data_IF_531780914830
#
_entry.id   IF_531780914830
#
_cell.length_a   1.000
_cell.length_b   1.000
_cell.length_c   1.000
_cell.angle_alpha   90.00
_cell.angle_beta   90.00
_cell.angle_gamma   90.00
#
_symmetry.space_group_name_H-M   'P 1'
#
loop_
_entity.id
_entity.type
_entity.pdbx_description
1 polymer ?
#
# COMPACT_ATOMS: atom_id res chain seq x y z
N UNK A 1 19.80 -29.26 -55.36
CA UNK A 1 20.40 -28.09 -54.32
C UNK A 1 19.38 -28.55 -52.79
N UNK A 2 20.16 -29.12 -52.13
CA UNK A 2 19.28 -29.64 -50.65
C UNK A 2 19.25 -28.25 -50.21
N UNK A 3 17.79 -28.35 -49.26
CA UNK A 3 17.73 -26.86 -48.73
C UNK A 3 18.61 -26.92 -47.45
N UNK A 4 19.59 -25.92 -46.40
CA UNK A 4 19.95 -26.14 -44.91
C UNK A 4 19.08 -26.87 -43.89
N UNK A 5 20.09 -28.02 -43.15
CA UNK A 5 18.97 -28.08 -42.72
C UNK A 5 18.06 -28.21 -41.27
N UNK A 6 18.30 -26.58 -40.77
CA UNK A 6 17.96 -25.60 -40.19
C UNK A 6 16.35 -25.04 -40.56
N UNK A 7 16.24 -24.83 -42.34
CA UNK A 7 15.17 -24.61 -43.20
C UNK A 7 14.32 -25.94 -43.25
N UNK A 8 14.88 -27.25 -42.90
CA UNK A 8 14.23 -28.16 -43.31
C UNK A 8 13.32 -28.60 -41.89
N UNK A 9 13.85 -28.26 -41.37
CA UNK A 9 13.15 -28.59 -39.45
C UNK A 9 12.69 -27.31 -39.48
N UNK A 10 12.72 -26.02 -39.88
CA UNK A 10 11.69 -25.28 -39.44
C UNK A 10 10.09 -25.19 -40.40
N UNK A 11 10.56 -25.86 -41.31
CA UNK A 11 9.29 -25.96 -42.03
C UNK A 11 8.78 -26.99 -41.54
N UNK A 12 9.29 -28.22 -41.24
CA UNK A 12 8.97 -29.62 -40.70
C UNK A 12 8.13 -29.38 -39.16
N UNK A 13 8.93 -28.45 -38.64
CA UNK A 13 7.94 -27.75 -37.39
C UNK A 13 6.53 -27.04 -37.91
N UNK A 14 6.79 -26.22 -39.04
CA UNK A 14 5.47 -25.19 -39.45
C UNK A 14 4.38 -26.19 -39.71
N UNK A 15 4.89 -27.46 -40.40
CA UNK A 15 3.96 -28.51 -41.24
C UNK A 15 3.18 -29.49 -39.72
N UNK A 16 3.93 -29.53 -38.90
CA UNK A 16 3.12 -30.04 -37.49
C UNK A 16 2.39 -29.22 -36.65
N UNK A 17 3.15 -27.83 -36.41
CA UNK A 17 1.46 -26.94 -35.53
C UNK A 17 0.76 -26.43 -36.59
N UNK A 18 0.83 -26.45 -38.18
CA UNK A 18 -0.46 -26.39 -38.96
C UNK A 18 -1.72 -26.83 -38.74
N UNK A 19 -0.68 -28.63 -38.27
CA UNK A 19 -1.88 -29.89 -38.55
C UNK A 19 -2.28 -30.10 -37.25
N UNK A 20 -1.65 -29.24 -35.96
CA UNK A 20 -2.03 -29.98 -34.91
C UNK A 20 -2.96 -28.05 -34.82
N UNK A 21 -2.71 -27.71 -35.33
CA UNK A 21 -3.63 -26.54 -34.98
C UNK A 21 -5.24 -26.40 -35.79
N UNK A 22 -5.38 -27.55 -36.70
CA UNK A 22 -6.57 -27.81 -38.04
C UNK A 22 -7.25 -28.83 -36.52
N UNK A 23 -6.77 -29.71 -36.40
CA UNK A 23 -7.24 -30.64 -35.54
C UNK A 23 -7.77 -29.95 -34.35
N UNK A 24 -7.42 -29.56 -33.63
CA UNK A 24 -7.99 -28.36 -32.22
C UNK A 24 -8.70 -27.90 -32.92
N UNK A 25 -8.57 -26.78 -34.21
CA UNK A 25 -10.49 -26.32 -34.81
C UNK A 25 -11.51 -27.41 -34.70
N UNK A 26 -11.22 -28.26 -35.50
CA UNK A 26 -12.36 -29.69 -35.52
C UNK A 26 -12.78 -29.83 -34.07
N UNK A 27 -11.69 -30.12 -33.28
CA UNK A 27 -12.49 -30.82 -31.55
C UNK A 27 -13.10 -29.61 -31.76
N UNK A 28 -12.45 -28.31 -31.79
CA UNK A 28 -13.00 -27.59 -30.87
C UNK A 28 -14.68 -26.88 -31.31
N UNK A 29 -15.19 -27.16 -32.67
CA UNK A 29 -15.78 -26.91 -33.48
C UNK A 29 -17.16 -28.44 -32.91
N UNK A 30 -16.25 -29.38 -32.85
CA UNK A 30 -17.30 -30.53 -32.20
C UNK A 30 -17.57 -30.98 -31.16
N UNK A 31 -16.86 -30.21 -30.39
CA UNK A 31 -16.94 -30.27 -28.72
C UNK A 31 -18.09 -29.18 -28.22
N UNK A 32 -18.43 -27.65 -29.22
CA UNK A 32 -19.05 -26.89 -29.49
C UNK A 32 -20.60 -27.28 -29.75
N UNK A 33 -20.57 -27.95 -30.54
CA UNK A 33 -21.69 -28.58 -31.53
C UNK A 33 -22.44 -29.48 -30.34
N UNK A 34 -21.09 -30.83 -29.56
CA UNK A 34 -21.78 -31.08 -28.74
C UNK A 34 -22.69 -30.91 -27.46
N UNK A 35 -21.87 -29.47 -27.16
CA UNK A 35 -22.47 -28.55 -25.98
C UNK A 35 -23.68 -28.25 -26.43
N UNK A 36 -24.23 -27.70 -27.15
CA UNK A 36 -25.23 -26.98 -28.32
C UNK A 36 -26.50 -28.03 -27.85
N UNK A 37 -26.12 -29.53 -28.69
CA UNK A 37 -26.85 -30.68 -28.36
C UNK A 37 -27.17 -31.13 -26.94
N UNK A 38 -25.92 -31.02 -26.23
CA UNK A 38 -26.49 -31.48 -24.71
C UNK A 38 -27.44 -30.64 -24.11
N UNK A 39 -27.26 -29.35 -24.24
CA UNK A 39 -27.56 -28.58 -23.72
C UNK A 39 -29.40 -28.34 -24.35
N UNK A 40 -29.57 -28.60 -25.52
CA UNK A 40 -31.00 -28.55 -26.29
C UNK A 40 -31.74 -30.05 -25.51
N UNK A 41 -30.81 -31.11 -25.41
CA UNK A 41 -31.23 -32.79 -24.63
C UNK A 41 -31.75 -32.07 -23.20
N UNK A 42 -31.06 -31.63 -22.06
CA UNK A 42 -31.18 -31.16 -21.05
C UNK A 42 -32.54 -30.50 -21.01
N UNK A 43 -32.60 -29.30 -22.24
CA UNK A 43 -34.10 -28.74 -21.75
C UNK A 43 -35.19 -29.63 -22.41
N UNK A 44 -35.01 -30.51 -23.39
CA UNK A 44 -36.11 -31.61 -23.77
C UNK A 44 -37.08 -32.77 -22.25
N UNK A 45 -35.42 -33.26 -21.99
CA UNK A 45 -35.86 -33.84 -20.79
C UNK A 45 -36.40 -33.30 -19.48
N UNK A 46 -36.43 -31.73 -19.01
CA UNK A 46 -36.72 -30.66 -18.03
C UNK A 46 -38.68 -30.72 -18.15
N UNK A 47 -38.95 -31.90 -17.32
CA UNK A 47 -39.92 -31.51 -16.93
C UNK A 47 -41.16 -30.27 -16.56
N UNK A 48 -41.87 -30.48 -17.77
CA UNK A 48 -42.81 -28.78 -17.62
C UNK A 48 -43.62 -28.73 -16.47
N UNK A 49 -43.56 -29.37 -15.73
CA UNK A 49 -44.60 -29.19 -14.54
C UNK A 49 -45.99 -29.11 -14.70
N UNK A 50 -46.42 -30.14 -15.60
CA UNK A 50 -47.74 -30.06 -15.96
C UNK A 50 -48.72 -30.89 -15.67
N UNK A 51 -47.98 -31.49 -14.99
CA UNK A 51 -49.12 -32.59 -13.88
C UNK A 51 -49.33 -32.12 -12.45
N UNK A 52 -50.20 -32.37 -12.03
CA UNK A 52 -50.59 -31.78 -10.45
C UNK A 52 -50.42 -33.27 -9.92
N UNK A 53 -49.57 -32.95 -8.84
CA UNK A 53 -49.19 -34.04 -7.81
C UNK A 53 -49.85 -33.84 -7.26
N UNK A 54 -51.13 -32.83 -6.37
CA UNK A 54 -52.16 -33.05 -5.41
C UNK A 54 -52.69 -34.27 -5.68
N UNK A 55 -53.50 -33.94 -6.67
CA UNK A 55 -54.35 -35.16 -6.99
C UNK A 55 -54.05 -36.12 -8.30
N UNK A 56 -53.12 -37.41 -8.35
CA UNK A 56 -52.34 -38.15 -9.17
C UNK A 56 -53.33 -38.92 -9.07
N UNK A 57 -54.70 -39.33 -8.75
CA UNK A 57 -55.72 -40.53 -9.34
C UNK A 57 -56.31 -39.85 -10.20
N UNK A 58 -56.61 -38.89 -10.96
CA UNK A 58 -57.82 -38.51 -11.16
C UNK A 58 -57.37 -37.99 -12.69
N UNK A 59 -58.18 -37.79 -13.67
CA UNK A 59 -57.57 -37.83 -15.21
C UNK A 59 -57.19 -36.40 -15.54
N UNK A 60 -56.06 -36.22 -15.65
CA UNK A 60 -55.51 -34.76 -16.16
C UNK A 60 -55.31 -34.74 -17.42
N UNK A 61 -56.34 -33.54 -17.84
CA UNK A 61 -56.04 -33.10 -19.32
C UNK A 61 -55.26 -31.85 -19.99
N UNK A 62 -54.64 -32.15 -20.72
CA UNK A 62 -54.22 -31.05 -21.11
C UNK A 62 -54.02 -30.49 -22.64
N UNK A 63 -54.43 -28.80 -22.26
CA UNK A 63 -55.23 -28.55 -23.39
C UNK A 63 -53.62 -27.69 -24.26
N UNK A 64 -53.71 -27.12 -25.30
CA UNK A 64 -52.37 -26.89 -26.16
C UNK A 64 -52.22 -25.57 -25.48
N UNK A 65 -53.06 -24.70 -24.94
CA UNK A 65 -52.72 -23.47 -24.68
C UNK A 65 -51.91 -23.24 -23.08
N UNK A 66 -52.67 -24.30 -22.31
CA UNK A 66 -51.88 -24.57 -20.80
C UNK A 66 -50.51 -25.24 -21.11
N UNK A 67 -50.01 -25.97 -21.76
CA UNK A 67 -48.79 -26.59 -22.39
C UNK A 67 -47.85 -25.14 -23.07
N UNK A 68 -48.02 -24.54 -23.64
CA UNK A 68 -47.64 -22.88 -24.22
C UNK A 68 -47.51 -22.28 -23.05
N UNK A 69 -48.76 -21.90 -22.12
CA UNK A 69 -48.25 -21.02 -21.00
C UNK A 69 -47.18 -21.22 -20.09
N UNK A 70 -47.00 -22.80 -19.77
CA UNK A 70 -45.71 -23.26 -18.96
C UNK A 70 -44.77 -23.43 -19.80
N UNK A 71 -44.57 -23.88 -21.37
CA UNK A 71 -43.08 -22.96 -21.98
C UNK A 71 -42.50 -21.78 -21.52
N UNK A 72 -43.60 -21.16 -21.90
CA UNK A 72 -43.50 -19.26 -21.63
C UNK A 72 -42.87 -19.12 -20.56
N UNK A 73 -43.20 -19.65 -19.18
CA UNK A 73 -42.75 -19.65 -18.07
C UNK A 73 -41.67 -19.99 -17.99
N UNK A 74 -41.79 -21.07 -18.28
CA UNK A 74 -40.34 -21.91 -18.39
C UNK A 74 -39.13 -21.23 -18.53
N UNK A 75 -39.38 -20.51 -20.37
CA UNK A 75 -38.06 -19.74 -20.80
C UNK A 75 -38.13 -18.54 -19.88
N UNK A 76 -39.26 -18.03 -19.71
CA UNK A 76 -39.17 -16.19 -18.77
C UNK A 76 -37.99 -16.85 -18.06
N UNK A 77 -38.74 -17.60 -17.03
CA UNK A 77 -37.46 -18.26 -15.69
C UNK A 77 -36.07 -18.74 -16.13
N UNK A 78 -35.81 -18.93 -17.15
CA UNK A 78 -34.45 -18.87 -17.68
C UNK A 78 -33.99 -17.82 -18.27
N UNK A 79 -34.23 -16.81 -18.98
CA UNK A 79 -33.97 -15.98 -19.18
C UNK A 79 -33.52 -15.17 -17.82
N UNK A 80 -34.34 -15.03 -16.98
CA UNK A 80 -34.36 -14.08 -15.62
C UNK A 80 -33.09 -14.56 -14.82
N UNK A 81 -32.38 -16.04 -14.70
CA UNK A 81 -32.02 -16.81 -14.05
C UNK A 81 -30.47 -16.29 -15.12
N UNK A 82 -30.53 -16.20 -16.01
CA UNK A 82 -29.45 -16.02 -16.74
C UNK A 82 -28.79 -14.63 -16.99
N UNK A 83 -30.00 -13.46 -16.55
CA UNK A 83 -29.60 -11.88 -16.44
C UNK A 83 -29.23 -11.90 -15.11
N UNK A 84 -29.97 -12.82 -14.24
CA UNK A 84 -29.08 -12.52 -12.98
C UNK A 84 -27.49 -12.93 -12.68
N UNK A 85 -27.31 -13.82 -13.45
CA UNK A 85 -26.17 -14.59 -13.48
C UNK A 85 -25.16 -13.46 -14.18
N UNK A 86 -25.45 -12.86 -15.17
CA UNK A 86 -24.61 -12.52 -15.72
C UNK A 86 -24.80 -10.52 -14.90
N UNK A 87 -25.81 -10.16 -13.98
CA UNK A 87 -25.58 -8.68 -13.78
C UNK A 87 -24.40 -9.20 -12.83
N UNK A 88 -24.86 -10.75 -11.68
CA UNK A 88 -23.44 -11.45 -10.66
C UNK A 88 -22.14 -11.37 -11.01
N UNK A 89 -21.88 -11.52 -12.12
CA UNK A 89 -20.55 -11.38 -13.03
C UNK A 89 -20.33 -10.44 -13.19
N UNK A 90 -21.10 -8.89 -13.59
CA UNK A 90 -20.39 -8.05 -14.04
C UNK A 90 -20.00 -7.09 -12.45
N UNK A 91 -21.21 -7.31 -11.73
CA UNK A 91 -20.67 -6.43 -10.37
C UNK A 91 -19.56 -7.19 -9.64
N UNK A 92 -19.21 -8.51 -9.58
CA UNK A 92 -18.40 -8.88 -9.26
C UNK A 92 -16.97 -8.35 -9.72
N UNK A 93 -16.84 -8.03 -11.40
CA UNK A 93 -15.92 -7.57 -11.56
C UNK A 93 -15.73 -6.24 -11.64
N UNK A 94 -16.72 -5.50 -11.54
CA UNK A 94 -17.07 -3.75 -11.12
C UNK A 94 -16.06 -3.33 -9.45
N UNK A 95 -16.47 -4.55 -8.75
CA UNK A 95 -16.15 -4.03 -7.49
C UNK A 95 -14.52 -5.30 -7.42
N UNK A 96 -14.12 -6.24 -8.18
CA UNK A 96 -12.87 -6.00 -8.11
C UNK A 96 -12.01 -4.49 -8.57
N UNK A 97 -12.38 -4.36 -10.10
CA UNK A 97 -11.78 -2.78 -10.08
C UNK A 97 -11.66 -2.23 -9.51
N UNK A 98 -12.87 -1.46 -8.61
CA UNK A 98 -12.69 -0.62 -7.67
C UNK A 98 -11.61 -1.08 -6.33
N UNK A 99 -11.47 -2.21 -6.34
CA UNK A 99 -10.43 -3.05 -4.98
C UNK A 99 -9.25 -2.49 -5.52
N UNK A 100 -8.87 -2.79 -6.61
CA UNK A 100 -7.28 -2.47 -7.63
C UNK A 100 -7.04 -1.04 -7.40
N UNK A 101 -8.19 -0.23 -8.04
CA UNK A 101 -8.15 1.06 -8.33
C UNK A 101 -7.75 1.69 -6.93
N UNK A 102 -7.94 1.50 -5.33
CA UNK A 102 -8.34 2.10 -4.60
C UNK A 102 -7.31 1.02 -3.66
N UNK A 103 -6.40 0.31 -4.15
CA UNK A 103 -5.51 -0.10 -4.04
C UNK A 103 -4.66 0.44 -4.30
N UNK A 104 -4.08 0.95 -5.60
CA UNK A 104 -3.07 2.01 -6.42
C UNK A 104 -3.30 2.88 -5.37
N UNK A 105 -4.35 3.81 -5.32
CA UNK A 105 -4.56 5.05 -4.58
C UNK A 105 -3.45 5.13 -2.87
N UNK A 106 -4.15 3.88 -2.42
CA UNK A 106 -3.53 3.58 -1.15
C UNK A 106 -2.10 3.54 -0.72
N UNK A 107 -1.16 3.04 -2.07
CA UNK A 107 0.11 2.88 -2.14
C UNK A 107 0.74 4.39 -2.61
N UNK A 108 0.46 5.00 -3.88
CA UNK A 108 0.62 6.26 -4.25
C UNK A 108 0.43 7.26 -2.71
N UNK A 109 -0.40 7.18 -2.33
CA UNK A 109 -0.45 7.89 -0.82
C UNK A 109 0.58 7.86 0.38
N UNK A 110 1.01 6.44 0.38
CA UNK A 110 1.73 6.16 1.21
C UNK A 110 3.52 6.62 0.58
N UNK A 111 3.35 5.82 -0.61
CA UNK A 111 4.55 6.56 -0.98
C UNK A 111 4.95 7.73 -0.44
N UNK A 112 3.89 8.61 -1.38
CA UNK A 112 4.15 10.57 -1.24
C UNK A 112 4.24 10.82 0.33
N UNK A 113 3.70 9.61 1.24
CA UNK A 113 3.96 10.44 2.56
C UNK A 113 5.39 10.07 2.94
N UNK A 114 5.70 8.87 2.67
CA UNK A 114 7.63 8.28 2.66
C UNK A 114 8.11 9.37 2.17
N UNK A 115 8.10 9.98 0.72
CA UNK A 115 8.86 10.55 0.47
C UNK A 115 8.80 12.13 0.88
N UNK A 116 7.85 12.41 1.34
CA UNK A 116 7.91 13.70 2.22
C UNK A 116 8.60 13.77 3.54
N UNK A 117 8.13 12.78 4.24
CA UNK A 117 9.19 12.38 5.42
C UNK A 117 10.41 12.45 4.94
N UNK A 118 11.36 11.78 4.24
CA UNK A 118 12.57 11.35 4.14
C UNK A 118 13.49 13.23 3.57
N UNK A 119 12.76 14.20 2.62
CA UNK A 119 12.29 14.89 2.06
C UNK A 119 12.91 15.96 3.73
N UNK A 120 11.94 16.04 4.29
CA UNK A 120 11.79 16.20 5.85
C UNK A 120 12.88 15.87 6.60
N UNK A 121 13.12 14.78 6.49
CA UNK A 121 14.67 14.10 7.25
C UNK A 121 15.94 15.10 6.85
N UNK A 122 16.33 15.41 5.23
CA UNK A 122 17.20 15.63 4.77
C UNK A 122 17.19 17.30 5.04
N UNK A 123 16.08 17.89 4.75
CA UNK A 123 16.34 19.44 5.22
C UNK A 123 16.76 19.66 6.80
N UNK A 124 16.38 18.78 7.68
CA UNK A 124 16.85 19.04 8.60
C UNK A 124 17.99 18.59 9.13
N UNK A 125 18.59 17.51 8.46
CA UNK A 125 20.07 17.34 8.67
C UNK A 125 20.85 18.74 7.83
N UNK A 126 20.35 19.12 6.97
CA UNK A 126 20.76 19.88 6.22
C UNK A 126 20.38 21.04 7.13
N UNK A 127 19.51 21.67 7.94
CA UNK A 127 19.74 22.98 9.11
C UNK A 127 20.36 22.50 10.09
N UNK A 128 20.76 20.83 10.64
CA UNK A 128 21.32 20.93 11.88
C UNK A 128 23.21 21.03 11.08
N UNK A 129 23.43 20.42 10.23
CA UNK A 129 24.83 20.93 9.45
C UNK A 129 25.68 22.23 9.48
N UNK A 130 24.35 23.08 9.01
CA UNK A 130 24.80 24.42 8.92
C UNK A 130 24.32 25.16 10.07
N UNK A 131 24.08 24.80 10.73
CA UNK A 131 23.73 25.49 12.45
C UNK A 131 24.83 24.70 13.72
N UNK A 132 25.78 23.62 13.15
CA UNK A 132 26.59 23.22 13.34
C UNK A 132 28.03 24.19 13.01
N UNK A 133 28.22 24.60 11.63
CA UNK A 133 28.89 25.52 11.28
C UNK A 133 28.95 26.90 11.76
N UNK A 134 28.14 27.30 11.65
CA UNK A 134 27.73 28.61 12.29
C UNK A 134 28.11 28.85 13.64
N UNK A 135 28.05 27.20 14.73
CA UNK A 135 28.63 27.41 15.90
C UNK A 135 29.82 26.91 16.14
N UNK A 136 30.93 26.35 15.39
CA UNK A 136 32.33 26.54 15.06
C UNK A 136 33.08 27.86 14.49
N UNK A 137 32.09 28.42 13.45
CA UNK A 137 32.80 29.67 12.91
C UNK A 137 32.57 30.73 14.13
N UNK A 138 31.66 30.96 15.13
CA UNK A 138 31.03 31.79 16.34
C UNK A 138 32.27 31.54 17.44
N UNK A 139 32.93 30.16 17.34
CA UNK A 139 33.49 29.21 18.50
C UNK A 139 35.14 30.02 17.92
N UNK A 140 35.75 29.84 16.65
CA UNK A 140 36.65 30.67 16.06
C UNK A 140 36.78 32.09 16.24
N UNK A 141 35.48 32.84 15.76
CA UNK A 141 35.92 34.19 15.94
C UNK A 141 36.41 34.69 17.65
N UNK A 142 35.51 33.57 18.41
CA UNK A 142 35.58 33.77 19.90
C UNK A 142 37.46 33.74 20.27
N UNK A 143 37.54 32.71 19.60
CA UNK A 143 39.50 32.26 20.37
C UNK A 143 40.06 33.25 19.53
N UNK A 144 39.90 33.67 18.21
CA UNK A 144 40.69 34.57 17.46
C UNK A 144 40.57 36.44 18.42
N UNK A 145 38.97 36.72 18.92
CA UNK A 145 39.26 37.73 19.88
C UNK A 145 39.92 37.54 20.79
N UNK A 146 40.03 36.23 21.28
CA UNK A 146 40.85 36.15 22.89
C UNK A 146 42.13 36.27 22.62
N UNK A 147 42.67 35.37 21.26
CA UNK A 147 44.17 35.49 20.97
C UNK A 147 44.50 37.15 21.09
N UNK A 148 43.77 37.92 20.64
CA UNK A 148 44.37 39.15 19.72
C UNK A 148 44.37 40.09 21.08
N UNK A 149 43.23 39.92 21.73
CA UNK A 149 42.96 40.75 23.43
C UNK A 149 44.48 40.49 23.76
N UNK A 150 44.68 38.87 24.40
CA UNK A 150 46.32 38.40 25.03
C UNK A 150 47.01 39.37 24.22
N UNK A 151 47.72 38.86 22.92
CA UNK A 151 48.53 39.94 22.04
C UNK A 151 48.38 41.01 22.23
N UNK A 152 47.07 42.31 22.99
CA UNK A 152 47.12 43.20 23.25
C UNK A 152 47.58 43.91 24.49
N UNK A 153 47.18 42.44 25.41
CA UNK A 153 47.35 42.74 27.06
C UNK A 153 48.80 42.82 27.16
N UNK A 154 49.65 41.47 26.60
CA UNK A 154 51.07 41.69 26.32
C UNK A 154 51.83 43.19 25.93
N UNK A 155 51.42 43.61 25.01
CA UNK A 155 52.06 44.94 24.42
C UNK A 155 51.83 46.37 25.61
N UNK A 156 50.79 46.00 26.34
CA UNK A 156 50.64 47.52 27.73
C UNK A 156 52.17 47.27 28.69
N UNK A 157 52.71 48.15 29.04
CA UNK A 157 53.72 48.29 29.81
C UNK A 157 52.72 48.20 31.22
N UNK A 158 53.22 47.56 32.15
CA UNK A 158 52.78 47.74 33.67
C UNK A 158 53.15 48.40 34.50
N UNK A 159 52.44 49.47 35.23
CA UNK A 159 52.51 50.27 36.31
C UNK A 159 52.23 49.54 37.56
N UNK A 160 52.85 49.50 38.18
CA UNK A 160 52.90 48.80 39.60
C UNK A 160 51.81 49.57 40.74
N UNK A 161 50.66 48.71 41.27
CA UNK A 161 49.98 49.48 42.42
C UNK A 161 50.15 49.04 43.60
N UNK A 162 50.21 49.57 44.68
CA UNK A 162 50.44 49.19 45.83
C UNK A 162 49.48 48.20 46.63
N UNK A 163 49.94 47.35 47.31
CA UNK A 163 49.21 46.28 48.56
C UNK A 163 48.08 46.96 49.83
N UNK A 164 47.16 46.83 49.93
CA UNK A 164 46.49 47.04 51.07
C UNK A 164 45.71 46.13 51.77
N UNK A 165 46.10 45.90 52.61
CA UNK A 165 45.46 45.22 53.54
C UNK A 165 44.37 44.31 53.92
N UNK A 166 44.26 42.99 54.26
CA UNK A 166 43.58 41.68 54.15
C UNK A 166 42.21 42.14 55.36
N UNK A 167 41.04 41.65 55.28
CA UNK A 167 40.36 41.44 56.66
C UNK A 167 39.37 40.43 55.77
N UNK A 168 39.78 39.38 56.65
CA UNK A 168 39.66 38.08 56.77
C UNK A 168 37.75 37.68 57.28
N UNK A 169 36.55 37.68 56.11
CA UNK A 169 35.55 37.50 56.65
C UNK A 169 35.45 35.46 56.56
N UNK A 170 34.58 35.12 57.88
CA UNK A 170 34.76 34.01 58.56
C UNK A 170 33.69 33.56 56.96
N UNK A 171 33.55 32.78 56.10
CA UNK A 171 32.48 32.81 55.23
C UNK A 171 32.47 30.65 55.37
N UNK A 172 31.13 30.56 56.29
CA UNK A 172 31.06 29.27 56.69
C UNK A 172 30.20 28.66 55.48
N UNK A 173 30.61 28.05 54.05
CA UNK A 173 29.94 27.66 52.98
C UNK A 173 29.42 26.44 53.72
N UNK A 174 27.66 26.20 53.56
CA UNK A 174 26.83 25.32 53.48
C UNK A 174 26.85 24.40 52.51
N UNK A 175 26.97 23.28 52.79
CA UNK A 175 26.77 22.36 51.36
C UNK A 175 25.18 22.23 51.47
N UNK A 176 24.79 22.58 50.29
CA UNK A 176 23.19 22.26 49.96
C UNK A 176 23.07 21.12 49.08
N UNK A 177 22.23 19.98 49.17
CA UNK A 177 21.90 19.02 49.20
C UNK A 177 21.22 19.10 47.31
N UNK A 178 22.28 18.35 46.86
CA UNK A 178 21.51 18.46 44.97
C UNK A 178 20.88 17.01 44.94
N UNK A 179 20.07 17.46 44.02
CA UNK A 179 18.73 16.27 43.70
C UNK A 179 19.58 15.26 42.63
N UNK A 180 19.33 14.41 42.43
CA UNK A 180 19.80 13.63 41.45
C UNK A 180 19.55 14.22 39.97
N UNK A 181 19.31 15.39 39.91
CA UNK A 181 19.12 15.75 38.34
C UNK A 181 19.88 17.36 38.54
N UNK A 182 20.52 17.39 39.44
CA UNK A 182 21.53 18.63 40.04
C UNK A 182 21.13 19.96 40.13
N UNK A 183 19.88 19.89 40.55
CA UNK A 183 18.91 21.13 41.16
C UNK A 183 19.13 21.22 42.35
N UNK A 184 19.65 22.44 43.04
CA UNK A 184 19.49 22.59 44.51
C UNK A 184 18.40 22.55 44.85
N UNK A 185 18.55 21.99 46.06
CA UNK A 185 16.91 21.87 46.99
C UNK A 185 16.93 23.29 48.05
N UNK A 186 16.27 24.36 48.02
CA UNK A 186 16.12 24.93 48.96
C UNK A 186 15.05 25.04 49.73
N UNK A 187 14.88 25.12 51.00
CA UNK A 187 14.13 24.61 51.78
C UNK A 187 13.09 26.33 51.58
N UNK A 188 12.05 26.00 52.22
CA UNK A 188 11.08 27.10 52.81
C UNK A 188 11.82 27.79 53.86
N UNK A 189 11.30 29.28 54.44
CA UNK A 189 11.83 29.86 55.32
C UNK A 189 11.42 29.29 56.57
N UNK A 190 9.94 28.84 56.71
CA UNK A 190 9.58 28.37 57.82
C UNK A 190 10.31 26.47 58.76
N UNK A 191 10.92 26.20 57.74
CA UNK A 191 11.73 25.00 58.06
C UNK A 191 13.44 25.00 58.30
N UNK A 192 13.55 26.10 58.18
CA UNK A 192 15.27 26.23 58.56
C UNK A 192 15.22 26.69 59.56
N UNK A 193 15.43 25.76 60.82
CA UNK A 193 15.76 25.57 61.93
C UNK A 193 17.35 25.31 62.28
#
# INVERSE_FOLDING_TARGET
>A
MSLPPTVESLIRASEKLTIKNEILKHENAGLRAALVNEKKRRKRGKKLGLFDNENPGEAQFFSPNKVQALRQRAEEAETQKEQEREAAVRRQAERALEREQKAREVQERKEERVRKREEKARQKEFEKEERRAAREAKKQHKDDKQEQRSRNKARKPRSEHVEECEEEIPTTRQEMATSRSGRQIRLPERFRN
#
